data_IF_079334814970
#
_entry.id   IF_079334814970
#
_cell.length_a   1.000
_cell.length_b   1.000
_cell.length_c   1.000
_cell.angle_alpha   90.00
_cell.angle_beta   90.00
_cell.angle_gamma   90.00
#
_symmetry.space_group_name_H-M   'P 1'
#
loop_
_entity.id
_entity.type
_entity.pdbx_description
1 polymer ?
#
# COMPACT_ATOMS: atom_id res chain seq x y z
N UNK A 1 -10.24 -1.38 -14.71
CA UNK A 1 -8.80 -1.38 -13.96
C UNK A 1 -8.43 -0.34 -13.44
N UNK A 2 -9.22 0.63 -12.81
CA UNK A 2 -8.63 2.25 -12.12
C UNK A 2 -7.73 2.38 -11.28
N UNK A 3 -8.04 1.20 -9.72
CA UNK A 3 -6.76 1.12 -8.86
C UNK A 3 -5.75 0.80 -9.35
N UNK A 4 -5.26 -0.20 -10.16
CA UNK A 4 -4.10 -0.42 -10.72
C UNK A 4 -3.81 0.25 -11.85
N UNK A 5 -4.37 1.36 -12.40
CA UNK A 5 -3.78 2.11 -13.20
C UNK A 5 -2.79 3.32 -12.17
N UNK A 6 -3.89 3.83 -11.12
CA UNK A 6 -3.55 4.60 -10.49
C UNK A 6 -2.27 4.47 -9.83
N UNK A 7 -2.29 3.33 -8.84
CA UNK A 7 -1.05 3.09 -7.98
C UNK A 7 0.15 2.42 -9.21
N UNK A 8 0.19 2.04 -10.32
CA UNK A 8 1.30 1.78 -10.81
C UNK A 8 1.94 3.17 -11.05
N UNK A 9 1.30 4.30 -11.44
CA UNK A 9 1.65 5.58 -11.81
C UNK A 9 2.50 6.24 -10.48
N UNK A 10 2.99 5.49 -9.12
CA UNK A 10 3.77 5.45 -8.31
C UNK A 10 4.40 4.51 -7.91
N UNK A 11 4.99 3.44 -8.48
CA UNK A 11 5.39 2.24 -8.35
C UNK A 11 4.73 1.08 -7.92
N UNK A 12 3.44 1.35 -6.79
CA UNK A 12 2.35 0.57 -5.99
C UNK A 12 1.96 -0.63 -6.86
N UNK A 13 2.71 -1.75 -6.58
CA UNK A 13 1.60 -2.64 -7.94
C UNK A 13 1.69 -4.14 -6.75
N UNK A 14 0.99 -4.72 -6.76
CA UNK A 14 0.38 -6.06 -6.42
C UNK A 14 0.90 -6.93 -6.81
N UNK A 15 1.74 -7.73 -6.33
CA UNK A 15 2.30 -9.04 -6.64
C UNK A 15 1.64 -9.80 -7.45
N UNK A 16 0.21 -10.16 -7.47
CA UNK A 16 -0.76 -11.11 -8.39
C UNK A 16 -1.87 -10.09 -8.47
N UNK A 17 -2.52 -10.11 -9.79
CA UNK A 17 -4.06 -9.16 -9.60
C UNK A 17 -4.65 -10.01 -9.69
N UNK A 18 -5.27 -9.77 -8.52
CA UNK A 18 -6.26 -10.68 -7.65
C UNK A 18 -7.66 -11.06 -9.12
N UNK A 19 -7.72 -12.16 -9.08
CA UNK A 19 -9.07 -12.67 -10.12
C UNK A 19 -10.88 -12.59 -9.34
N UNK A 20 -10.54 -12.18 -8.36
CA UNK A 20 -12.09 -12.35 -7.26
C UNK A 20 -11.82 -11.54 -6.24
N UNK A 21 -12.73 -11.14 -5.50
CA UNK A 21 -12.86 -9.94 -4.34
C UNK A 21 -12.52 -8.70 -4.28
N UNK A 22 -12.25 -7.86 -3.61
CA UNK A 22 -12.73 -6.72 -3.41
C UNK A 22 -11.13 -6.17 -3.02
N UNK A 23 -9.98 -6.95 -2.24
CA UNK A 23 -9.02 -6.43 -2.24
C UNK A 23 -7.89 -6.37 -3.02
N UNK A 24 -6.99 -5.80 -2.75
CA UNK A 24 -5.27 -5.01 -3.36
C UNK A 24 -4.29 -5.68 -2.39
N UNK A 25 -3.13 -6.33 -2.73
CA UNK A 25 -2.41 -7.29 -1.54
C UNK A 25 -0.95 -6.07 -2.69
N UNK A 26 -0.51 -5.25 -2.08
CA UNK A 26 0.34 -4.33 -2.36
C UNK A 26 1.48 -4.15 -2.27
N UNK A 27 2.83 -4.18 -2.54
CA UNK A 27 4.03 -4.48 -2.92
C UNK A 27 4.61 -3.12 -2.11
N UNK A 28 5.00 -2.22 -1.82
CA UNK A 28 5.83 -1.17 -1.11
C UNK A 28 7.40 -1.26 -1.00
N UNK A 29 7.86 -1.68 -1.62
CA UNK A 29 9.44 -1.94 -1.52
C UNK A 29 9.93 -1.30 -2.55
N UNK A 30 9.53 -1.27 -3.69
CA UNK A 30 10.08 -0.21 -4.68
C UNK A 30 10.14 1.51 -3.97
N UNK A 31 9.37 2.01 -2.68
CA UNK A 31 9.43 3.06 -2.15
C UNK A 31 10.55 3.53 -1.82
N UNK A 32 11.06 4.79 -1.88
CA UNK A 32 11.67 5.16 -0.77
C UNK A 32 11.18 5.12 0.92
N UNK A 33 12.41 5.03 1.50
CA UNK A 33 12.67 5.10 2.77
C UNK A 33 12.05 6.69 3.42
N UNK A 34 11.10 6.63 4.20
CA UNK A 34 10.90 5.44 5.00
C UNK A 34 9.13 4.73 4.99
N UNK A 35 8.96 5.11 3.73
CA UNK A 35 7.34 5.10 3.13
C UNK A 35 7.36 3.48 2.76
N UNK A 36 8.97 2.93 2.29
CA UNK A 36 9.00 1.40 1.94
C UNK A 36 8.40 0.58 2.96
N UNK A 37 8.20 1.35 4.16
CA UNK A 37 7.62 0.31 5.36
C UNK A 37 6.18 0.59 6.00
N UNK A 38 5.17 -0.88 5.45
CA UNK A 38 4.00 -1.24 5.10
C UNK A 38 3.54 0.13 6.88
N UNK A 39 4.02 -0.38 7.84
CA UNK A 39 3.97 0.67 9.19
C UNK A 39 3.64 2.10 8.78
N UNK A 40 5.00 2.43 8.44
CA UNK A 40 5.17 4.08 8.21
C UNK A 40 4.22 4.31 7.37
N UNK A 41 4.21 3.69 6.19
CA UNK A 41 2.71 3.78 4.87
C UNK A 41 1.70 4.26 5.52
N UNK A 42 1.46 3.66 6.54
CA UNK A 42 -0.04 3.61 7.19
C UNK A 42 -0.17 5.10 8.10
N UNK A 43 1.08 4.94 8.57
CA UNK A 43 0.99 6.39 9.32
C UNK A 43 0.53 7.39 8.91
N UNK A 44 1.38 7.88 7.72
CA UNK A 44 1.58 9.09 6.60
C UNK A 44 0.27 8.71 6.05
N UNK A 45 -0.76 7.82 5.82
CA UNK A 45 -2.12 7.77 4.98
C UNK A 45 -3.25 8.14 6.33
N UNK A 46 -2.71 7.85 7.61
CA UNK A 46 -3.30 8.49 9.03
C UNK A 46 -3.45 9.93 9.05
N UNK A 47 -2.51 10.81 8.55
CA UNK A 47 -2.49 11.84 8.64
C UNK A 47 -2.98 13.02 7.54
N UNK A 48 -3.22 11.85 6.36
CA UNK A 48 -4.17 12.38 4.90
C UNK A 48 -5.66 11.77 5.35
N UNK A 49 -6.09 11.60 6.30
CA UNK A 49 -7.03 10.92 6.24
C UNK A 49 -7.88 9.80 5.85
N UNK A 50 -6.81 8.84 5.15
CA UNK A 50 -6.73 7.52 4.83
C UNK A 50 -6.30 6.36 5.35
N UNK A 51 -7.16 5.08 5.25
CA UNK A 51 -6.90 4.22 6.31
C UNK A 51 -6.77 3.08 4.78
N UNK A 52 -5.60 2.33 5.40
CA UNK A 52 -5.36 1.00 4.60
C UNK A 52 -5.19 -0.26 5.79
N UNK A 53 -4.95 -1.50 5.18
CA UNK A 53 -4.52 -2.80 6.22
C UNK A 53 -3.01 -2.85 6.10
N UNK A 54 -2.66 -3.10 7.30
CA UNK A 54 -0.99 -3.31 7.26
C UNK A 54 -1.01 -4.46 7.52
N UNK A 55 0.49 -4.57 6.52
CA UNK A 55 0.29 -6.70 5.86
C UNK A 55 1.00 -7.34 6.70
N UNK A 56 1.00 -6.42 8.04
CA UNK A 56 2.05 -7.10 8.96
C UNK A 56 1.14 -8.08 9.96
N UNK A 57 -0.42 -7.94 9.80
CA UNK A 57 -1.32 -8.44 10.38
C UNK A 57 -1.76 -9.75 9.74
N UNK A 58 -1.51 -9.78 8.22
CA UNK A 58 -1.37 -11.63 7.75
C UNK A 58 -0.20 -12.44 7.71
N UNK A 59 0.92 -11.76 8.58
CA UNK A 59 2.15 -12.69 9.21
C UNK A 59 1.66 -13.13 10.05
N UNK A 60 1.99 -14.53 9.44
CA UNK A 60 1.83 -15.42 10.76
C UNK A 60 3.91 -16.44 11.47
N UNK A 61 4.10 -15.81 12.35
CA UNK A 61 5.12 -16.34 12.73
C UNK A 61 4.88 -17.84 13.82
N UNK A 62 4.76 -18.86 13.28
CA UNK A 62 4.84 -20.18 13.68
C UNK A 62 5.73 -20.06 15.37
N UNK A 63 5.31 -20.32 16.42
CA UNK A 63 6.11 -20.62 17.11
C UNK A 63 6.60 -19.11 18.18
N UNK A 64 6.64 -18.14 17.83
CA UNK A 64 6.80 -16.84 17.91
C UNK A 64 8.21 -16.90 17.86
N UNK A 65 8.85 -17.13 16.92
CA UNK A 65 10.50 -17.44 16.74
C UNK A 65 10.48 -16.04 16.25
N UNK A 66 9.92 -15.49 15.75
CA UNK A 66 9.85 -14.12 15.01
C UNK A 66 9.25 -13.08 16.61
N UNK A 67 10.61 -12.80 16.93
CA UNK A 67 9.99 -11.75 17.89
C UNK A 67 9.43 -10.24 17.21
N UNK A 68 9.67 -9.72 16.15
CA UNK A 68 9.42 -8.56 15.83
C UNK A 68 8.91 -8.47 14.40
N UNK A 69 7.27 -8.40 13.94
CA UNK A 69 6.93 -8.57 12.79
C UNK A 69 7.24 -7.62 11.91
N UNK A 70 8.29 -6.20 12.05
CA UNK A 70 8.84 -5.89 11.05
C UNK A 70 10.13 -6.13 10.27
N UNK A 71 10.68 -7.36 10.87
CA UNK A 71 11.19 -8.10 10.01
C UNK A 71 10.36 -9.21 9.28
N UNK A 72 9.50 -9.20 9.09
CA UNK A 72 8.87 -10.06 8.61
C UNK A 72 8.36 -10.17 7.02
N UNK A 73 7.84 -11.48 6.26
CA UNK A 73 7.78 -11.29 4.64
C UNK A 73 7.08 -10.25 4.39
N UNK A 74 6.06 -9.59 5.29
CA UNK A 74 5.19 -8.50 5.21
C UNK A 74 4.94 -7.53 5.16
N UNK A 75 6.52 -6.97 5.92
CA UNK A 75 6.69 -5.83 6.09
C UNK A 75 6.30 -4.14 5.84
N UNK A 76 6.67 -4.80 4.12
CA UNK A 76 6.27 -3.86 3.06
C UNK A 76 5.27 -3.73 2.47
N UNK A 77 4.39 -4.41 2.59
CA UNK A 77 2.65 -4.95 2.34
C UNK A 77 2.18 -4.11 2.50
N UNK A 78 0.94 -3.68 1.99
CA UNK A 78 -0.65 -3.44 2.26
C UNK A 78 -1.97 -3.91 1.75
N UNK A 79 -3.07 -4.34 2.34
CA UNK A 79 -3.81 -4.56 2.30
C UNK A 79 -4.97 -3.17 1.94
N UNK A 80 -5.09 -3.19 0.30
CA UNK A 80 -6.16 -1.74 0.22
C UNK A 80 -7.69 -2.33 -0.29
N UNK A 81 -9.04 -2.13 0.37
CA UNK A 81 -9.79 -2.39 -0.38
C UNK A 81 -10.63 -1.55 -1.33
N UNK A 82 -11.19 -1.83 -2.62
CA UNK A 82 -11.79 -1.23 -3.68
C UNK A 82 -13.12 -1.12 -3.70
N UNK A 83 -13.64 -2.03 -2.51
CA UNK A 83 -15.05 -2.27 -2.85
C UNK A 83 -15.68 -0.73 -2.52
N UNK A 84 -15.39 0.29 -1.79
CA UNK A 84 -16.22 1.73 -1.80
C UNK A 84 -16.25 2.17 -3.12
N UNK A 85 -17.53 3.20 -3.17
CA UNK A 85 -17.64 3.93 -4.30
C UNK A 85 -16.58 4.56 -4.99
N UNK A 86 -16.62 5.04 -6.10
CA UNK A 86 -15.85 5.36 -6.71
C UNK A 86 -15.06 6.59 -6.53
N UNK A 87 -16.19 7.56 -6.26
CA UNK A 87 -14.98 8.90 -5.28
C UNK A 87 -14.53 9.07 -3.88
N UNK A 88 -15.02 7.70 -3.28
CA UNK A 88 -14.20 7.57 -2.09
C UNK A 88 -12.86 6.93 -2.42
N UNK A 89 -12.72 6.19 -3.61
CA UNK A 89 -11.74 5.69 -4.42
C UNK A 89 -10.38 6.29 -4.42
N UNK A 90 -11.45 7.79 -5.50
CA UNK A 90 -10.60 8.82 -5.93
C UNK A 90 -9.89 9.31 -4.55
N UNK A 91 -10.45 9.56 -3.86
CA UNK A 91 -9.60 10.20 -2.61
C UNK A 91 -8.94 9.43 -1.93
N UNK A 92 -8.98 8.44 -1.92
CA UNK A 92 -7.88 7.31 -1.30
C UNK A 92 -6.55 7.69 -2.02
N UNK A 93 -6.92 7.34 -3.27
CA UNK A 93 -5.67 7.55 -4.26
C UNK A 93 -5.13 8.72 -4.32
N UNK A 94 -5.88 9.68 -4.44
CA UNK A 94 -5.06 11.28 -4.01
C UNK A 94 -4.70 11.25 -2.70
N UNK A 95 -5.04 10.92 -1.55
CA UNK A 95 -4.35 10.67 -0.22
C UNK A 95 -2.59 9.96 -0.43
N UNK A 96 -2.76 9.10 -1.16
CA UNK A 96 -1.45 8.16 -1.85
C UNK A 96 -0.65 9.11 -2.27
N UNK A 97 -1.45 9.76 -3.64
CA UNK A 97 -0.13 10.29 -3.95
C UNK A 97 0.16 11.85 -3.40
N UNK A 98 -0.73 12.43 -2.67
CA UNK A 98 -0.19 13.16 -1.49
C UNK A 98 0.83 11.99 -0.90
N UNK A 99 1.25 11.56 -0.42
CA UNK A 99 2.06 10.83 0.85
C UNK A 99 3.29 10.22 -0.07
N UNK A 100 3.22 9.87 -1.20
CA UNK A 100 4.11 9.40 -2.06
C UNK A 100 4.92 10.67 -2.72
N UNK A 101 3.98 11.63 -3.20
CA UNK A 101 4.60 12.96 -3.35
C UNK A 101 5.32 14.25 -2.15
N UNK A 102 4.80 13.33 -1.23
CA UNK A 102 5.85 14.55 0.26
C UNK A 102 7.06 13.57 0.29
N UNK A 103 6.82 12.56 -0.30
CA UNK A 103 8.31 11.58 -0.13
C UNK A 103 8.98 11.40 -1.67
N UNK A 104 9.22 12.36 -2.34
CA UNK A 104 9.76 12.63 -3.72
C UNK A 104 9.50 11.69 -5.08
N UNK A 105 8.70 11.13 -4.59
CA UNK A 105 8.09 9.46 -5.17
C UNK A 105 7.37 10.40 -6.89
N UNK A 106 8.15 10.90 -8.21
CA UNK A 106 7.59 10.81 -9.20
C UNK A 106 6.90 10.34 -9.56
N UNK A 107 5.44 10.96 -10.39
CA UNK A 107 4.48 10.12 -11.45
C UNK A 107 5.25 9.72 -12.69
N UNK A 108 5.18 8.43 -12.70
CA UNK A 108 5.46 7.41 -13.83
C UNK A 108 4.79 8.21 -14.85
N UNK A 109 5.20 8.93 -16.01
CA UNK A 109 4.84 9.52 -16.82
C UNK A 109 4.31 7.97 -17.96
N UNK A 110 3.04 7.44 -17.99
CA UNK A 110 2.42 7.04 -18.86
C UNK A 110 2.60 7.00 -20.04
N UNK A 111 3.54 5.91 -20.50
CA UNK A 111 4.24 5.58 -22.20
C UNK A 111 2.58 5.35 -22.41
#
# INVERSE_FOLDING_TARGET
>A
DYMLGELKKFRIRPRKIPEATFYLWLDLSALPDPINDGLEFCHQLLEENAIVINGIWFDLSPRGLRKHAAYGPCANFIRLSYGPPMEELKVGVEAIARVCRKHGVETAMSA
#
